data_IF_198025194967
#
_entry.id   IF_198025194967
#
_cell.length_a   1.000
_cell.length_b   1.000
_cell.length_c   1.000
_cell.angle_alpha   90.00
_cell.angle_beta   90.00
_cell.angle_gamma   90.00
#
_symmetry.space_group_name_H-M   'P 1'
#
loop_
_entity.id
_entity.type
_entity.pdbx_description
1 polymer ?
#
# COMPACT_ATOMS: atom_id res chain seq x y z
N UNK A 1 -19.23 -56.99 -41.10
CA UNK A 1 -17.83 -57.90 -41.81
C UNK A 1 -17.15 -57.22 -40.56
N UNK A 2 -16.18 -57.90 -40.07
CA UNK A 2 -15.15 -58.37 -39.40
C UNK A 2 -14.86 -57.70 -38.33
N UNK A 3 -13.80 -57.93 -37.67
CA UNK A 3 -14.57 -58.79 -35.99
C UNK A 3 -13.52 -58.56 -34.81
N UNK A 4 -14.06 -59.23 -33.87
CA UNK A 4 -14.41 -59.46 -32.40
C UNK A 4 -12.89 -59.73 -32.08
N UNK A 5 -12.41 -59.18 -31.11
CA UNK A 5 -10.84 -59.76 -30.42
C UNK A 5 -11.41 -59.81 -28.98
N UNK A 6 -12.34 -60.78 -28.55
CA UNK A 6 -11.61 -60.98 -27.05
C UNK A 6 -10.27 -62.09 -27.42
N UNK A 7 -9.59 -61.76 -26.00
CA UNK A 7 -9.06 -63.18 -25.74
C UNK A 7 -7.44 -62.68 -24.72
N UNK A 8 -7.61 -62.65 -23.55
CA UNK A 8 -7.17 -63.40 -22.27
C UNK A 8 -5.47 -63.59 -22.36
N UNK A 9 -4.98 -62.84 -21.79
CA UNK A 9 -4.06 -64.00 -20.54
C UNK A 9 -3.58 -64.22 -19.17
N UNK A 10 -3.65 -64.93 -19.02
CA UNK A 10 -3.74 -65.16 -17.86
C UNK A 10 -2.42 -65.15 -17.04
N UNK A 11 -2.69 -65.00 -15.87
CA UNK A 11 -1.40 -65.38 -14.83
C UNK A 11 0.45 -65.23 -15.15
N UNK A 12 0.55 -64.16 -13.75
CA UNK A 12 1.85 -64.81 -13.52
C UNK A 12 1.84 -64.08 -11.27
N UNK A 13 2.31 -64.16 -10.35
CA UNK A 13 1.95 -64.53 -9.71
C UNK A 13 3.35 -63.80 -9.81
N UNK A 14 3.62 -62.55 -8.79
CA UNK A 14 4.77 -62.10 -8.33
C UNK A 14 4.92 -61.57 -7.12
N UNK A 15 5.19 -62.13 -6.05
CA UNK A 15 5.49 -61.38 -5.13
C UNK A 15 6.47 -60.35 -4.44
N UNK A 16 5.61 -59.57 -4.81
CA UNK A 16 7.27 -57.99 -4.27
C UNK A 16 6.71 -57.68 -3.69
N UNK A 17 7.83 -57.38 -2.20
CA UNK A 17 7.54 -56.92 -0.83
C UNK A 17 7.63 -55.24 -1.58
N UNK A 18 6.50 -54.80 -1.38
CA UNK A 18 6.50 -53.06 -1.67
C UNK A 18 7.16 -52.35 -0.55
N UNK A 19 8.20 -52.34 -0.66
CA UNK A 19 8.77 -50.79 0.49
C UNK A 19 7.65 -49.58 0.40
N UNK A 20 6.77 -49.61 1.24
CA UNK A 20 6.07 -48.08 1.76
C UNK A 20 7.00 -46.79 1.93
N UNK A 21 7.68 -46.39 1.00
CA UNK A 21 8.15 -45.24 1.26
C UNK A 21 6.78 -43.99 1.73
N UNK A 22 7.18 -43.89 3.37
CA UNK A 22 6.59 -42.77 3.37
C UNK A 22 6.79 -41.57 3.05
N UNK A 23 6.21 -40.85 2.38
CA UNK A 23 6.48 -39.47 2.03
C UNK A 23 6.42 -38.51 3.31
N UNK A 24 7.23 -38.08 3.48
CA UNK A 24 7.42 -37.26 5.24
C UNK A 24 7.08 -36.11 4.47
N UNK A 25 5.33 -35.70 4.72
CA UNK A 25 5.35 -34.48 4.92
C UNK A 25 5.87 -33.47 5.32
N UNK A 26 6.89 -32.79 5.08
CA UNK A 26 7.69 -31.52 5.40
C UNK A 26 6.65 -30.68 6.30
N UNK A 27 6.38 -30.71 7.95
CA UNK A 27 6.00 -29.36 8.36
C UNK A 27 6.06 -28.14 7.66
N UNK A 28 5.11 -27.55 7.20
CA UNK A 28 5.26 -26.18 6.85
C UNK A 28 5.44 -25.46 8.06
N UNK A 29 6.77 -24.89 8.03
CA UNK A 29 7.32 -23.65 8.69
C UNK A 29 6.69 -22.78 8.62
N UNK A 30 6.00 -22.52 10.02
CA UNK A 30 5.17 -21.22 10.32
C UNK A 30 6.83 -20.36 10.22
N UNK A 31 6.51 -19.55 9.66
CA UNK A 31 7.75 -18.18 9.58
C UNK A 31 7.04 -17.35 10.33
N UNK A 32 8.27 -17.65 11.93
CA UNK A 32 8.00 -16.69 12.50
C UNK A 32 8.36 -15.26 12.12
N UNK A 33 7.25 -14.69 12.56
CA UNK A 33 8.29 -13.07 12.03
C UNK A 33 9.03 -12.40 12.70
N UNK A 34 10.17 -12.41 11.80
CA UNK A 34 11.23 -11.65 12.25
C UNK A 34 11.17 -10.51 12.83
N UNK A 35 11.21 -10.17 14.07
CA UNK A 35 11.45 -8.74 14.94
C UNK A 35 11.78 -7.62 14.14
N UNK A 36 12.70 -7.74 13.29
CA UNK A 36 13.60 -6.86 12.39
C UNK A 36 12.55 -6.55 10.84
N UNK A 37 11.46 -7.22 10.84
CA UNK A 37 10.67 -6.73 9.59
C UNK A 37 10.77 -5.01 9.65
N UNK A 38 11.22 -4.89 8.33
CA UNK A 38 11.00 -3.36 7.81
C UNK A 38 9.45 -3.02 8.16
N UNK A 39 9.12 -1.89 9.10
CA UNK A 39 7.80 -1.69 9.03
C UNK A 39 7.40 -0.64 7.63
N UNK A 40 6.43 -1.29 7.72
CA UNK A 40 5.55 -1.10 6.25
C UNK A 40 5.42 0.26 6.01
N UNK A 41 5.85 0.94 4.50
CA UNK A 41 6.24 2.00 4.01
C UNK A 41 4.96 1.77 2.68
N UNK A 42 3.78 3.27 2.70
CA UNK A 42 3.12 3.12 1.97
C UNK A 42 2.72 4.78 1.58
N UNK A 43 2.82 5.43 0.17
CA UNK A 43 2.99 6.56 -0.21
C UNK A 43 1.39 6.15 -0.82
N UNK A 44 0.20 7.20 -0.22
CA UNK A 44 -0.88 7.45 -0.82
C UNK A 44 -0.93 8.94 -1.63
N UNK A 45 -1.48 8.43 -2.89
CA UNK A 45 -1.42 9.49 -3.90
C UNK A 45 -2.57 10.48 -3.98
N UNK A 46 -2.94 11.40 -3.99
CA UNK A 46 -3.88 12.32 -4.19
C UNK A 46 -4.10 13.83 -5.00
N UNK A 47 -4.58 13.76 -6.12
CA UNK A 47 -4.75 14.41 -7.26
C UNK A 47 -6.66 15.09 -6.86
N UNK A 48 -7.49 14.58 -6.77
CA UNK A 48 -8.74 14.60 -7.08
C UNK A 48 -9.37 15.63 -5.97
N UNK A 49 -9.99 16.34 -5.53
CA UNK A 49 -10.27 17.85 -4.70
C UNK A 49 -11.66 16.61 -3.95
N UNK A 50 -12.33 15.92 -4.81
CA UNK A 50 -13.76 15.28 -3.95
C UNK A 50 -13.45 14.52 -3.19
N UNK A 51 -11.90 13.44 -3.48
CA UNK A 51 -11.66 12.38 -2.91
C UNK A 51 -10.81 12.61 -1.40
N UNK A 52 -10.49 14.60 -1.24
CA UNK A 52 -9.46 14.73 -0.16
C UNK A 52 -10.54 14.29 0.99
N UNK A 53 -11.25 14.37 1.58
CA UNK A 53 -12.41 13.33 2.75
C UNK A 53 -11.98 12.18 3.20
N UNK A 54 -12.18 11.42 1.33
CA UNK A 54 -12.31 10.30 1.90
C UNK A 54 -10.76 9.47 1.72
N UNK A 55 -9.73 10.54 1.30
CA UNK A 55 -8.46 9.81 1.23
C UNK A 55 -8.20 10.00 2.84
N UNK A 56 -8.42 11.19 3.64
CA UNK A 56 -7.71 11.47 4.56
C UNK A 56 -8.38 10.31 5.91
N UNK A 57 -9.45 9.87 5.78
CA UNK A 57 -10.39 8.63 6.12
C UNK A 57 -9.50 7.73 6.04
N UNK A 58 -9.46 7.06 4.76
CA UNK A 58 -8.76 5.93 4.47
C UNK A 58 -7.26 5.90 5.25
N UNK A 59 -6.78 7.10 5.40
CA UNK A 59 -5.35 6.84 5.90
C UNK A 59 -5.25 6.88 7.64
N UNK A 60 -6.11 7.29 8.00
CA UNK A 60 -6.93 6.77 9.61
C UNK A 60 -6.88 5.56 9.37
N UNK A 61 -7.86 4.88 8.92
CA UNK A 61 -8.41 3.56 8.95
C UNK A 61 -7.40 2.13 8.51
N UNK A 62 -6.03 2.82 8.08
CA UNK A 62 -5.04 1.92 7.47
C UNK A 62 -4.47 1.98 8.47
N UNK A 63 -3.69 3.09 9.61
CA UNK A 63 -2.82 2.98 10.33
C UNK A 63 -3.89 2.16 11.60
N UNK A 64 -5.13 2.69 12.04
CA UNK A 64 -5.47 1.61 12.66
C UNK A 64 -5.79 0.72 12.84
N UNK A 65 -6.05 0.15 11.10
CA UNK A 65 -6.03 -1.67 10.60
C UNK A 65 -4.56 -2.25 10.76
N UNK A 66 -3.63 -1.64 10.79
CA UNK A 66 -2.02 -1.68 11.09
C UNK A 66 -1.84 -1.61 12.75
N UNK A 67 -2.51 -1.41 13.70
CA UNK A 67 -2.51 -1.42 14.77
C UNK A 67 -1.76 -0.30 15.87
N UNK A 68 -1.50 0.62 14.86
CA UNK A 68 -0.67 2.16 15.44
C UNK A 68 -0.06 2.67 14.09
N UNK A 69 0.45 3.86 14.71
CA UNK A 69 1.56 4.59 13.87
C UNK A 69 2.91 4.74 14.00
N UNK A 70 3.14 3.59 14.89
CA UNK A 70 3.81 2.88 15.12
C UNK A 70 4.49 1.82 14.01
N UNK A 71 3.17 0.97 13.49
CA UNK A 71 3.23 0.10 12.90
C UNK A 71 3.66 -0.01 11.32
N UNK A 72 3.13 1.31 11.46
CA UNK A 72 3.19 1.44 9.15
C UNK A 72 3.54 3.32 9.14
N UNK A 73 4.58 2.96 8.37
CA UNK A 73 4.83 4.43 7.59
C UNK A 73 4.03 5.08 6.89
N UNK A 74 3.39 5.86 6.94
CA UNK A 74 2.39 6.62 5.76
C UNK A 74 2.90 8.05 4.86
N UNK A 75 3.26 8.05 3.96
CA UNK A 75 3.37 9.37 3.39
C UNK A 75 2.06 9.77 2.49
N UNK A 76 1.66 10.83 2.47
CA UNK A 76 0.55 11.61 1.55
C UNK A 76 0.87 12.25 0.36
N UNK A 77 1.45 12.50 -0.69
CA UNK A 77 1.90 12.99 -1.57
C UNK A 77 0.86 14.16 -2.58
N UNK A 78 0.30 15.33 -2.70
CA UNK A 78 -0.59 15.75 -3.32
C UNK A 78 -0.48 16.61 -4.45
N UNK A 79 -1.54 16.90 -5.23
CA UNK A 79 -0.90 17.46 -6.47
C UNK A 79 -2.39 17.91 -7.09
N UNK A 80 -2.18 18.86 -8.16
CA UNK A 80 -3.62 19.47 -8.89
C UNK A 80 -5.01 19.78 -7.77
N UNK A 81 -5.95 19.73 -8.17
CA UNK A 81 -6.75 20.14 -7.84
C UNK A 81 -7.20 19.99 -6.46
N UNK A 82 -6.74 18.87 -5.76
CA UNK A 82 -6.44 18.41 -4.35
C UNK A 82 -5.50 19.43 -3.08
N UNK A 83 -4.84 20.00 -3.83
CA UNK A 83 -4.21 20.79 -3.03
C UNK A 83 -4.58 22.11 -2.58
N UNK A 84 -5.92 22.74 -3.38
CA UNK A 84 -6.73 23.56 -2.62
C UNK A 84 -7.54 23.22 -1.40
N UNK A 85 -7.53 22.27 -0.72
CA UNK A 85 -8.65 21.65 0.21
C UNK A 85 -7.66 21.86 1.58
N UNK A 86 -6.05 21.81 0.79
CA UNK A 86 -5.01 21.86 2.39
C UNK A 86 -4.73 24.00 2.40
N UNK A 87 -5.42 24.28 1.79
CA UNK A 87 -5.12 25.86 1.83
C UNK A 87 -5.36 26.13 3.40
N UNK A 88 -4.39 27.22 4.12
CA UNK A 88 -4.64 27.70 5.71
C UNK A 88 -5.84 28.06 5.73
N UNK A 89 -6.46 28.97 5.03
CA UNK A 89 -7.49 29.39 5.02
C UNK A 89 -8.48 28.80 5.00
N UNK A 90 -8.52 27.45 4.04
CA UNK A 90 -9.76 26.86 3.90
C UNK A 90 -10.72 27.24 4.74
N UNK A 91 -12.48 27.04 4.54
CA UNK A 91 -13.29 27.42 5.57
C UNK A 91 -13.81 25.60 6.40
N UNK A 92 -13.04 24.77 5.32
CA UNK A 92 -13.38 22.92 6.33
C UNK A 92 -13.08 22.68 7.26
N UNK A 93 -13.75 22.88 8.48
CA UNK A 93 -12.77 22.69 9.53
C UNK A 93 -12.59 21.31 9.98
N UNK A 94 -13.52 20.29 9.17
CA UNK A 94 -13.14 19.08 9.02
C UNK A 94 -11.54 18.34 8.67
N UNK A 95 -12.01 19.16 7.14
CA UNK A 95 -10.33 18.70 6.85
C UNK A 95 -8.78 19.00 7.64
N UNK A 96 -9.24 20.80 8.15
CA UNK A 96 -8.10 20.84 9.18
C UNK A 96 -8.25 20.32 10.51
N UNK A 97 -8.87 19.42 10.85
CA UNK A 97 -8.68 18.92 12.02
C UNK A 97 -8.08 17.29 11.31
N UNK A 98 -8.48 16.71 10.31
CA UNK A 98 -8.16 15.32 9.61
C UNK A 98 -6.86 15.78 9.34
N UNK A 99 -6.41 16.87 9.07
CA UNK A 99 -4.57 17.08 8.56
C UNK A 99 -4.03 17.06 9.45
N UNK A 100 -4.29 17.84 10.85
CA UNK A 100 -4.34 17.87 12.19
C UNK A 100 -3.63 16.53 12.80
N UNK A 101 -4.70 15.73 12.91
CA UNK A 101 -4.55 14.45 13.18
C UNK A 101 -3.92 13.41 12.41
N UNK A 102 -3.45 13.14 10.72
CA UNK A 102 -3.11 13.08 10.11
C UNK A 102 -1.08 12.95 10.48
N UNK A 103 -1.04 14.34 10.61
CA UNK A 103 0.13 15.11 11.50
C UNK A 103 1.01 14.46 12.72
N UNK A 104 -0.25 14.38 13.58
CA UNK A 104 -0.01 13.79 14.76
C UNK A 104 0.07 12.72 14.67
N UNK A 105 -0.28 11.74 14.08
CA UNK A 105 0.08 10.27 13.45
C UNK A 105 1.25 9.72 12.95
N UNK A 106 2.07 11.14 12.08
CA UNK A 106 2.84 10.94 12.07
C UNK A 106 3.55 10.83 10.33
N UNK A 107 2.46 10.92 9.94
CA UNK A 107 2.08 11.27 8.25
C UNK A 107 2.96 11.62 7.75
N UNK A 108 3.83 11.72 6.96
CA UNK A 108 4.53 12.58 6.02
C UNK A 108 3.78 13.36 4.71
N UNK A 109 3.59 14.44 4.93
CA UNK A 109 2.86 15.12 3.67
C UNK A 109 3.45 16.16 3.05
N UNK A 110 3.09 15.68 1.74
CA UNK A 110 4.10 16.53 0.53
C UNK A 110 2.93 17.30 -0.40
N UNK A 111 3.93 18.54 -1.07
CA UNK A 111 2.66 19.15 -1.64
C UNK A 111 3.08 19.51 -3.32
N UNK A 112 3.18 19.21 -4.17
CA UNK A 112 3.91 18.72 -5.27
C UNK A 112 4.13 20.31 -5.89
N UNK A 113 5.29 20.85 -5.94
CA UNK A 113 5.97 22.49 -6.66
C UNK A 113 5.27 23.35 -7.35
N UNK A 114 5.24 22.16 -8.76
CA UNK A 114 4.73 22.82 -10.00
C UNK A 114 3.34 22.81 -9.68
N UNK A 115 2.45 22.17 -8.85
CA UNK A 115 1.19 22.29 -7.94
C UNK A 115 0.63 23.63 -7.73
N UNK A 116 1.84 24.32 -6.89
CA UNK A 116 2.06 24.94 -6.01
C UNK A 116 2.41 26.57 -7.04
N UNK A 117 3.48 26.28 -7.54
CA UNK A 117 3.99 27.56 -9.04
C UNK A 117 2.58 27.51 -9.70
N UNK A 118 1.64 26.63 -10.11
CA UNK A 118 0.25 26.75 -11.50
C UNK A 118 -0.59 27.21 -10.72
N UNK A 119 -0.80 27.13 -9.17
CA UNK A 119 -1.88 27.76 -8.04
C UNK A 119 -1.63 29.22 -7.45
N UNK A 120 -0.09 29.53 -7.57
CA UNK A 120 0.44 30.63 -6.59
C UNK A 120 0.43 31.15 -5.40
N UNK A 121 0.52 29.16 -4.78
CA UNK A 121 0.90 29.65 -3.54
C UNK A 121 2.21 28.84 -2.91
N UNK A 122 2.63 29.31 -1.84
CA UNK A 122 3.60 29.24 -1.01
C UNK A 122 3.35 28.21 -0.17
N UNK A 123 4.20 27.28 0.48
CA UNK A 123 4.50 26.67 1.83
C UNK A 123 3.60 27.50 3.10
N UNK A 124 3.70 28.47 3.00
CA UNK A 124 2.99 29.02 4.36
C UNK A 124 1.70 29.61 3.83
N UNK A 125 0.98 29.04 2.86
CA UNK A 125 -0.56 29.36 2.28
C UNK A 125 -0.82 27.74 2.45
N UNK A 126 -0.22 26.90 3.11
CA UNK A 126 -0.87 25.52 3.33
C UNK A 126 -1.22 25.34 4.88
N UNK A 127 -1.74 24.54 4.73
CA UNK A 127 -1.78 23.84 6.39
C UNK A 127 -0.42 23.41 6.33
N UNK A 128 -0.35 23.25 8.19
CA UNK A 128 1.45 23.09 9.00
C UNK A 128 1.31 21.71 8.55
N UNK A 129 2.75 21.16 8.43
CA UNK A 129 3.64 20.20 8.32
C UNK A 129 3.54 19.44 6.71
N UNK A 130 3.00 20.09 5.73
CA UNK A 130 3.33 19.67 4.21
C UNK A 130 4.96 20.30 4.21
N UNK A 131 5.40 19.68 3.19
CA UNK A 131 6.92 19.93 2.66
C UNK A 131 7.00 20.09 1.39
N UNK A 132 7.77 20.35 0.36
CA UNK A 132 7.68 20.70 -0.96
C UNK A 132 8.47 19.34 -1.30
N UNK A 133 7.90 18.69 -2.69
CA UNK A 133 8.27 18.01 -2.96
C UNK A 133 8.84 18.72 -4.77
N UNK A 134 9.74 19.05 -4.07
CA UNK A 134 10.85 19.85 -5.48
C UNK A 134 10.81 19.37 -6.53
N UNK A 135 10.76 18.51 -7.05
CA UNK A 135 10.72 17.42 -8.58
C UNK A 135 9.87 17.42 -8.93
N UNK A 136 8.44 17.52 -7.92
CA UNK A 136 6.98 17.43 -8.38
C UNK A 136 6.25 16.00 -7.87
N UNK A 137 5.08 16.04 -7.72
CA UNK A 137 4.61 14.51 -6.99
C UNK A 137 5.05 13.57 -7.53
N UNK A 138 5.05 13.49 -8.75
CA UNK A 138 5.36 12.25 -9.86
C UNK A 138 6.36 11.77 -9.47
N UNK A 139 7.50 12.58 -9.27
CA UNK A 139 8.53 12.02 -9.14
C UNK A 139 8.97 11.57 -7.61
N UNK A 140 8.56 12.64 -7.10
CA UNK A 140 8.50 11.89 -5.79
C UNK A 140 7.67 10.53 -5.34
N UNK A 141 6.82 10.41 -6.13
CA UNK A 141 6.25 8.90 -5.91
C UNK A 141 7.09 7.80 -6.41
N UNK A 142 7.47 8.12 -7.58
CA UNK A 142 8.87 7.12 -7.75
C UNK A 142 9.74 7.01 -6.96
N UNK A 143 10.05 8.04 -6.40
CA UNK A 143 11.78 7.90 -5.25
C UNK A 143 11.17 6.98 -4.09
N UNK A 144 9.39 7.38 -3.25
CA UNK A 144 9.17 6.82 -2.76
C UNK A 144 9.17 5.28 -3.02
N UNK A 145 8.59 4.45 -4.25
CA UNK A 145 8.61 3.53 -4.77
C UNK A 145 9.50 2.76 -4.69
N UNK A 146 10.77 3.57 -5.15
CA UNK A 146 12.20 2.88 -5.44
C UNK A 146 12.49 2.44 -3.99
N UNK A 147 12.00 3.15 -3.02
CA UNK A 147 12.61 3.20 -1.72
C UNK A 147 12.04 2.04 -1.34
N UNK A 148 11.49 1.37 -1.88
CA UNK A 148 10.15 0.46 -0.95
C UNK A 148 8.60 0.59 -0.53
N UNK A 149 7.99 1.91 -1.28
CA UNK A 149 7.06 2.08 -0.27
C UNK A 149 5.80 1.55 -1.63
N UNK A 150 5.01 1.09 -0.92
CA UNK A 150 3.70 0.50 -1.61
C UNK A 150 2.82 1.44 -2.28
N UNK A 151 2.46 1.99 -3.18
CA UNK A 151 1.66 3.01 -3.96
C UNK A 151 0.13 2.77 -3.72
N UNK A 152 -0.63 3.98 -3.23
CA UNK A 152 -2.13 3.56 -2.99
C UNK A 152 -2.57 4.43 -3.67
N UNK A 153 -3.61 4.40 -4.92
CA UNK A 153 -4.72 5.77 -5.20
C UNK A 153 -5.92 5.75 -4.76
N UNK A 154 -6.88 5.44 -4.20
CA UNK A 154 -7.90 5.15 -3.87
C UNK A 154 -9.06 6.41 -4.55
#
# INVERSE_FOLDING_TARGET
MGPDRRNIFKSAMAVGAGMFMAKAASPARAQTANPSADVPKVAYHLADLEKVAFVLGNIRNHIAGMGGNDRVRVALVVHGPALKAFRANTPNMAIKSDVGDTRAAGVELHACRHTMEAQRLTLGDLLPGFVVAEQGAVVKLAELQGQGWAYLRP
#
